data_IF_840488304111
#
_entry.id   IF_840488304111
#
_cell.length_a   1.000
_cell.length_b   1.000
_cell.length_c   1.000
_cell.angle_alpha   90.00
_cell.angle_beta   90.00
_cell.angle_gamma   90.00
#
_symmetry.space_group_name_H-M   'P 1'
#
loop_
_entity.id
_entity.type
_entity.pdbx_description
1 polymer ?
#
# COMPACT_ATOMS: atom_id res chain seq x y z
N UNK A 1 31.07 -11.47 0.82
CA UNK A 1 29.97 -10.55 0.31
C UNK A 1 28.55 -10.35 0.69
N UNK A 2 28.46 -8.65 0.60
CA UNK A 2 26.83 -8.95 1.17
C UNK A 2 25.85 -9.76 -0.26
N UNK A 3 24.75 -10.20 0.38
CA UNK A 3 24.17 -10.78 -0.83
C UNK A 3 23.17 -9.78 -1.04
N UNK A 4 23.10 -9.22 -2.52
CA UNK A 4 22.26 -8.35 -3.24
C UNK A 4 20.87 -9.23 -3.01
N UNK A 5 19.60 -8.58 -2.54
CA UNK A 5 18.56 -9.17 -2.60
C UNK A 5 17.47 -8.95 -3.66
N UNK A 6 17.21 -9.53 -4.88
CA UNK A 6 16.50 -9.16 -6.07
C UNK A 6 15.41 -8.35 -5.41
N UNK A 7 14.66 -7.29 -6.48
CA UNK A 7 14.35 -6.21 -6.41
C UNK A 7 12.81 -6.27 -5.90
N UNK A 8 12.19 -7.61 -6.05
CA UNK A 8 10.88 -8.23 -6.33
C UNK A 8 10.80 -9.33 -4.58
N UNK A 9 11.59 -9.02 -4.01
CA UNK A 9 11.67 -10.12 -2.94
C UNK A 9 10.72 -10.18 -1.75
N UNK A 10 10.43 -9.05 -1.63
CA UNK A 10 9.33 -8.36 -0.76
C UNK A 10 8.04 -9.32 -1.36
N UNK A 11 7.25 -9.35 -1.88
CA UNK A 11 6.71 -9.97 -3.18
C UNK A 11 6.25 -11.23 -2.73
N UNK A 12 7.19 -11.80 -2.96
CA UNK A 12 7.95 -13.57 -2.71
C UNK A 12 7.77 -13.84 -1.39
N UNK A 13 7.83 -13.01 -0.53
CA UNK A 13 7.85 -13.04 0.79
C UNK A 13 6.24 -13.27 1.53
N UNK A 14 5.60 -11.83 0.94
CA UNK A 14 4.33 -12.03 0.77
C UNK A 14 3.45 -13.49 0.17
N UNK A 15 4.01 -13.94 -0.67
CA UNK A 15 3.04 -15.03 -1.33
C UNK A 15 3.14 -16.31 -0.17
N UNK A 16 4.66 -16.26 0.45
CA UNK A 16 5.13 -17.27 1.63
C UNK A 16 3.89 -16.73 2.19
N UNK A 17 3.79 -15.77 2.78
CA UNK A 17 2.51 -15.15 3.62
C UNK A 17 1.23 -16.14 3.73
N UNK A 18 0.95 -15.99 2.63
CA UNK A 18 -0.08 -16.46 1.93
C UNK A 18 -0.70 -17.48 1.82
N UNK A 19 0.36 -18.39 1.58
CA UNK A 19 0.43 -19.68 1.60
C UNK A 19 0.31 -20.65 3.11
N UNK A 20 0.42 -19.68 4.34
CA UNK A 20 0.11 -20.22 5.18
C UNK A 20 -1.54 -20.38 5.63
N UNK A 21 -2.60 -19.06 4.61
CA UNK A 21 -3.83 -19.71 4.63
C UNK A 21 -4.18 -20.60 3.99
N UNK A 22 -3.60 -21.60 2.91
CA UNK A 22 -3.93 -22.24 2.23
C UNK A 22 -4.11 -23.67 2.74
N UNK A 23 -2.55 -23.60 3.82
CA UNK A 23 -2.75 -24.86 4.10
C UNK A 23 -3.36 -25.45 5.86
N UNK A 24 -2.68 -25.74 6.48
CA UNK A 24 -3.34 -26.07 8.25
C UNK A 24 -4.65 -25.12 8.54
N UNK A 25 -4.30 -23.80 7.97
CA UNK A 25 -5.10 -23.08 8.69
C UNK A 25 -6.22 -22.51 8.06
N UNK A 26 -6.53 -23.02 6.80
CA UNK A 26 -7.75 -22.54 5.98
C UNK A 26 -9.01 -22.63 6.29
N UNK A 27 -9.53 -23.81 7.53
CA UNK A 27 -10.30 -23.57 8.10
C UNK A 27 -10.77 -22.23 9.19
N UNK A 28 -9.92 -21.54 9.37
CA UNK A 28 -9.70 -20.52 10.38
C UNK A 28 -9.86 -19.20 9.22
N UNK A 29 -9.90 -19.37 7.78
CA UNK A 29 -10.18 -18.39 6.92
C UNK A 29 -11.56 -18.17 7.18
N UNK A 30 -12.03 -17.22 6.98
CA UNK A 30 -13.17 -16.31 6.90
C UNK A 30 -13.97 -16.12 5.42
N UNK A 31 -15.09 -15.98 4.78
CA UNK A 31 -15.08 -15.64 3.28
C UNK A 31 -13.91 -14.97 3.10
N UNK A 32 -14.33 -13.05 3.52
CA UNK A 32 -13.99 -12.21 2.99
C UNK A 32 -12.06 -12.20 3.26
N UNK A 33 -11.82 -12.47 3.81
CA UNK A 33 -10.09 -13.07 3.26
C UNK A 33 -9.62 -14.15 2.55
N UNK A 34 -10.28 -15.11 2.38
CA UNK A 34 -10.55 -15.82 0.83
C UNK A 34 -10.47 -15.05 -0.17
N UNK A 35 -11.22 -13.98 -0.34
CA UNK A 35 -11.85 -13.58 -1.60
C UNK A 35 -10.53 -12.33 -1.73
N UNK A 36 -9.91 -11.82 -0.58
CA UNK A 36 -8.94 -11.35 -0.60
C UNK A 36 -7.81 -11.80 -1.12
N UNK A 37 -7.95 -12.90 -1.24
CA UNK A 37 -6.48 -13.87 -1.26
C UNK A 37 -6.93 -14.10 -3.22
N UNK A 38 -7.73 -14.48 -3.38
CA UNK A 38 -8.38 -15.02 -4.49
C UNK A 38 -7.93 -13.65 -5.29
N UNK A 39 -8.75 -12.52 -5.35
CA UNK A 39 -8.75 -10.94 -5.70
C UNK A 39 -7.16 -10.68 -6.02
N UNK A 40 -6.24 -10.55 -4.90
CA UNK A 40 -4.99 -10.29 -4.91
C UNK A 40 -3.98 -10.96 -6.37
N UNK A 41 -4.21 -12.63 -5.89
CA UNK A 41 -4.10 -13.58 -7.13
C UNK A 41 -4.25 -13.24 -8.21
N UNK A 42 -5.28 -12.46 -8.71
CA UNK A 42 -5.78 -12.74 -10.58
C UNK A 42 -5.04 -10.85 -10.86
N UNK A 43 -4.63 -10.44 -9.76
CA UNK A 43 -3.97 -9.12 -10.00
C UNK A 43 -2.23 -9.75 -10.78
N UNK A 44 -2.20 -8.64 -11.80
CA UNK A 44 -0.64 -8.45 -12.72
C UNK A 44 0.12 -8.21 -11.53
N UNK A 45 1.47 -8.92 -11.69
CA UNK A 45 2.85 -8.72 -10.97
C UNK A 45 2.92 -7.50 -10.48
N UNK A 46 2.90 -6.53 -11.32
CA UNK A 46 3.11 -4.79 -10.80
C UNK A 46 2.14 -4.26 -9.97
N UNK A 47 0.75 -4.47 -10.06
CA UNK A 47 -0.17 -4.15 -8.90
C UNK A 47 -0.22 -4.78 -7.93
N UNK A 48 0.57 -6.57 -8.09
CA UNK A 48 0.56 -7.37 -6.90
C UNK A 48 1.77 -6.73 -5.98
N UNK A 49 2.70 -5.88 -6.70
CA UNK A 49 3.90 -5.50 -5.94
C UNK A 49 3.90 -3.97 -5.29
N UNK A 50 2.31 -3.15 -6.16
CA UNK A 50 1.93 -1.70 -5.60
C UNK A 50 1.30 -2.13 -4.21
N UNK A 51 0.47 -2.99 -4.44
CA UNK A 51 -0.29 -3.42 -3.20
C UNK A 51 0.71 -3.82 -1.96
N UNK A 52 1.61 -4.75 -2.15
CA UNK A 52 2.68 -5.16 -1.11
C UNK A 52 3.52 -4.07 -0.66
N UNK A 53 3.75 -3.16 -1.77
CA UNK A 53 4.78 -1.82 -1.26
C UNK A 53 4.11 -1.33 -0.11
N UNK A 54 2.49 -1.00 -0.68
CA UNK A 54 1.87 -0.03 0.57
C UNK A 54 0.96 -0.51 1.70
N UNK A 55 1.17 -2.36 1.43
CA UNK A 55 0.85 -3.14 3.18
C UNK A 55 2.37 -2.77 3.94
N UNK A 56 3.29 -3.13 3.68
CA UNK A 56 4.52 -3.07 4.08
C UNK A 56 5.04 -1.97 4.85
N UNK A 57 4.37 -0.67 4.35
CA UNK A 57 4.74 0.87 4.89
C UNK A 57 4.20 1.33 6.13
N UNK A 58 5.52 2.19 6.80
CA UNK A 58 4.49 2.58 8.16
C UNK A 58 3.59 2.51 8.20
N UNK A 59 3.24 3.53 7.54
CA UNK A 59 1.85 4.63 7.69
C UNK A 59 1.02 4.27 6.58
N UNK A 60 -0.75 3.88 6.44
CA UNK A 60 -1.37 3.49 5.67
C UNK A 60 -1.80 4.34 4.75
N UNK A 61 -0.95 5.31 4.78
CA UNK A 61 -1.47 6.64 3.48
C UNK A 61 -0.11 6.77 2.94
N UNK A 62 -0.44 6.54 1.51
CA UNK A 62 -0.07 6.41 0.32
C UNK A 62 0.57 7.98 -0.47
N UNK A 63 1.15 8.79 -0.34
CA UNK A 63 1.46 9.71 -1.11
C UNK A 63 1.82 9.37 -2.31
N UNK A 64 1.29 9.97 -3.61
CA UNK A 64 1.17 9.39 -4.91
C UNK A 64 3.06 9.74 -5.43
N UNK A 65 3.54 10.93 -5.37
CA UNK A 65 4.57 11.52 -5.76
C UNK A 65 5.78 11.02 -4.99
N UNK A 66 5.23 10.24 -4.08
CA UNK A 66 6.84 9.47 -3.18
C UNK A 66 6.27 7.71 -3.60
N UNK A 67 5.42 7.69 -4.51
CA UNK A 67 5.02 6.24 -4.36
C UNK A 67 5.59 5.76 -5.79
N UNK A 68 6.51 6.24 -5.92
CA UNK A 68 6.98 5.76 -7.22
C UNK A 68 8.63 4.61 -7.16
N UNK A 69 8.44 3.45 -7.86
CA UNK A 69 9.48 2.90 -7.77
C UNK A 69 9.64 1.74 -9.08
N UNK A 70 11.17 1.54 -9.37
CA UNK A 70 11.46 1.47 -10.19
C UNK A 70 11.32 0.08 -10.84
N UNK A 71 11.32 -0.66 -10.45
CA UNK A 71 11.23 -2.33 -10.68
C UNK A 71 9.19 -2.09 -11.54
N UNK A 72 8.59 -1.21 -10.83
CA UNK A 72 6.68 -1.24 -11.70
C UNK A 72 6.90 -0.41 -12.57
N UNK A 73 6.52 -0.82 -13.57
CA UNK A 73 5.66 -0.28 -14.92
C UNK A 73 4.93 0.42 -14.60
N UNK A 74 4.79 1.84 -14.91
CA UNK A 74 3.63 3.21 -14.59
C UNK A 74 2.97 3.15 -13.27
N UNK A 75 3.56 3.38 -12.28
CA UNK A 75 3.13 3.14 -10.97
C UNK A 75 1.92 3.55 -10.31
N UNK A 76 1.97 5.36 -11.17
CA UNK A 76 0.51 6.33 -11.03
C UNK A 76 -0.19 5.86 -11.72
N UNK A 77 -0.41 5.41 -12.67
CA UNK A 77 -1.32 4.75 -13.35
C UNK A 77 -2.10 3.85 -13.04
N UNK A 78 -1.20 3.00 -12.71
CA UNK A 78 -1.54 1.58 -11.80
C UNK A 78 -1.94 1.70 -10.42
N UNK A 79 -1.45 2.72 -9.85
CA UNK A 79 -2.42 3.15 -8.08
C UNK A 79 -3.90 3.40 -8.55
N UNK A 80 -3.93 4.56 -9.83
CA UNK A 80 -5.33 4.85 -10.17
C UNK A 80 -6.46 3.90 -10.38
N UNK A 81 -5.95 2.67 -11.26
CA UNK A 81 -6.83 1.96 -12.08
C UNK A 81 -7.63 0.72 -10.40
N UNK A 82 -6.16 0.84 -9.50
CA UNK A 82 -6.18 -0.09 -8.25
C UNK A 82 -7.10 0.37 -7.21
N UNK A 83 -6.98 1.85 -6.99
CA UNK A 83 -7.68 2.56 -6.34
C UNK A 83 -9.27 2.55 -7.02
N UNK A 84 -9.80 2.88 -8.54
CA UNK A 84 -10.77 2.27 -9.09
C UNK A 84 -11.10 1.19 -8.85
N UNK A 85 -10.38 0.17 -8.55
CA UNK A 85 -10.69 -1.54 -8.49
C UNK A 85 -11.19 -1.55 -7.09
N UNK A 86 -10.63 -0.88 -6.30
CA UNK A 86 -11.29 -0.52 -4.42
C UNK A 86 -9.86 -1.34 -3.76
N UNK A 87 -9.04 -1.42 -4.34
CA UNK A 87 -7.61 -1.79 -3.31
C UNK A 87 -6.94 -0.49 -2.43
N UNK A 88 -7.45 0.57 -2.82
CA UNK A 88 -7.45 1.60 -2.09
C UNK A 88 -8.42 2.63 -1.87
N UNK A 89 -9.04 3.03 -0.51
CA UNK A 89 -9.83 4.11 -0.35
C UNK A 89 -9.31 5.73 -0.49
N UNK A 90 -10.20 6.86 -0.61
CA UNK A 90 -10.05 8.00 -0.41
C UNK A 90 -9.98 9.06 0.47
N UNK A 91 -8.46 9.37 0.44
CA UNK A 91 -7.64 9.98 1.62
C UNK A 91 -8.73 10.85 2.53
N UNK A 92 -9.78 11.20 2.53
CA UNK A 92 -11.24 11.74 3.21
C UNK A 92 -11.52 10.54 3.69
N UNK A 93 -11.37 9.37 3.50
CA UNK A 93 -12.10 8.36 4.61
C UNK A 93 -10.82 7.75 5.63
N UNK A 94 -9.56 8.73 5.86
CA UNK A 94 -8.68 8.77 6.74
C UNK A 94 -8.85 9.53 7.88
N UNK A 95 -8.43 8.67 8.76
CA UNK A 95 -8.12 9.69 9.74
C UNK A 95 -6.90 10.86 10.18
N UNK A 96 -7.57 11.58 10.97
CA UNK A 96 -6.38 13.10 10.83
C UNK A 96 -5.18 12.90 11.23
N UNK A 97 -4.74 11.68 12.12
CA UNK A 97 -3.35 11.44 12.37
C UNK A 97 -2.97 10.18 11.38
N UNK A 98 -3.17 9.60 10.83
CA UNK A 98 -2.88 9.13 9.36
C UNK A 98 -2.43 10.16 8.57
N UNK A 99 -3.13 11.02 8.41
CA UNK A 99 -2.84 12.16 7.46
C UNK A 99 -2.00 12.86 7.67
N UNK A 100 -1.58 13.23 9.07
CA UNK A 100 -0.76 14.09 9.68
C UNK A 100 0.73 13.38 9.40
N UNK A 101 0.54 12.07 9.44
CA UNK A 101 2.29 11.19 9.86
C UNK A 101 2.49 11.43 7.75
N UNK A 102 1.57 11.10 6.91
CA UNK A 102 2.08 11.75 5.37
C UNK A 102 2.51 13.20 5.17
N UNK A 103 2.72 13.87 6.07
CA UNK A 103 2.65 15.17 6.16
C UNK A 103 4.02 15.87 6.29
N UNK A 104 4.68 16.53 5.75
CA UNK A 104 5.97 17.22 6.28
C UNK A 104 5.71 17.98 7.18
N UNK A 105 6.35 18.71 7.95
CA UNK A 105 6.27 19.71 9.00
C UNK A 105 5.93 21.24 8.09
N UNK A 106 6.82 21.26 6.83
CA UNK A 106 6.61 22.59 5.95
C UNK A 106 4.82 22.47 4.97
N UNK A 107 4.17 21.21 5.30
CA UNK A 107 3.48 20.67 4.79
C UNK A 107 1.66 21.31 6.00
N UNK A 108 2.57 20.88 6.89
CA UNK A 108 1.43 21.02 8.11
C UNK A 108 1.19 23.11 8.81
N UNK A 109 2.41 23.43 8.67
CA UNK A 109 2.91 25.00 8.91
C UNK A 109 2.07 26.25 8.01
N UNK A 110 2.25 25.33 6.51
CA UNK A 110 1.40 26.17 5.14
C UNK A 110 -0.12 25.94 5.63
N UNK A 111 -0.75 24.68 5.55
CA UNK A 111 -2.46 24.47 5.99
C UNK A 111 -2.75 25.30 7.18
N UNK A 112 -2.14 25.45 8.39
CA UNK A 112 -2.57 26.29 8.93
C UNK A 112 -2.56 27.47 9.07
N UNK A 113 -1.47 28.34 8.46
CA UNK A 113 -0.92 29.62 8.15
C UNK A 113 -2.40 29.64 7.08
N UNK A 114 -2.76 29.20 6.64
CA UNK A 114 -3.88 28.83 5.42
C UNK A 114 -4.58 29.03 6.04
N UNK A 115 -5.12 28.86 7.36
CA UNK A 115 -6.60 28.60 7.90
C UNK A 115 -6.64 29.46 8.54
N UNK A 116 -5.75 30.55 9.22
CA UNK A 116 -5.83 32.27 9.74
C UNK A 116 -4.66 31.10 11.24
N UNK A 117 -4.21 30.31 11.42
CA UNK A 117 -3.68 30.04 12.74
C UNK A 117 -2.27 30.95 12.81
N UNK A 118 -2.24 31.45 13.65
CA UNK A 118 -0.92 32.52 14.05
C UNK A 118 -0.42 31.84 15.34
N UNK A 119 0.96 31.76 15.05
CA UNK A 119 1.45 31.67 16.28
C UNK A 119 1.88 32.93 17.68
#
# INVERSE_FOLDING_TARGET
MRKTLPERYYLDHFYEFLQFFEGANRPLVDTKTAAFIEAFHALDKDDQCLIVRAANRKYPVVVSKTFDYAEINEPLERLTRLREAGWFTSISQGDSYSLGQAMTKSDLLMLLKDNGCQA
#
